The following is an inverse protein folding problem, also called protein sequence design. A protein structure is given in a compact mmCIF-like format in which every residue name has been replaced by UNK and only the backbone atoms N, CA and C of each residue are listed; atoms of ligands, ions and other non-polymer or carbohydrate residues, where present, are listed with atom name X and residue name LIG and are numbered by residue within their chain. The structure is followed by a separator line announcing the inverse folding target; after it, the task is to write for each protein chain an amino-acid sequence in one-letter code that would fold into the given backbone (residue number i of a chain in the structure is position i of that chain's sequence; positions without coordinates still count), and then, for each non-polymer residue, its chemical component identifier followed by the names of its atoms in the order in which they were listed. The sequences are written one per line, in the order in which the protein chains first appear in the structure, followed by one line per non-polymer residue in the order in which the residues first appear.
data_IF_226299775098
#
_entry.id   IF_226299775098
#
_cell.length_a   1.000
_cell.length_b   1.000
_cell.length_c   1.000
_cell.angle_alpha   90.00
_cell.angle_beta   90.00
_cell.angle_gamma   90.00
#
_symmetry.space_group_name_H-M   'P 1'
#
loop_
_entity.id
_entity.type
_entity.pdbx_description
1 polymer ?
#
# COMPACT_ATOMS: atom_id res chain seq x y z
N UNK A 1 -11.40 26.40 -21.74
CA UNK A 1 -11.14 25.86 -20.59
C UNK A 1 -12.01 24.19 -20.08
N UNK A 2 -13.13 24.47 -20.02
CA UNK A 2 -14.19 23.37 -19.69
C UNK A 2 -14.63 22.91 -20.68
N UNK A 3 -14.05 22.63 -21.79
CA UNK A 3 -14.52 21.76 -23.22
C UNK A 3 -15.02 20.22 -22.39
N UNK A 4 -13.67 19.66 -21.34
CA UNK A 4 -14.05 18.32 -21.14
C UNK A 4 -14.01 18.04 -19.60
N UNK A 5 -14.28 19.21 -19.13
CA UNK A 5 -14.58 18.97 -17.57
C UNK A 5 -15.63 20.32 -17.12
N UNK A 6 -16.07 19.53 -15.82
CA UNK A 6 -16.86 20.62 -14.90
C UNK A 6 -16.07 20.40 -13.74
N UNK A 7 -16.00 22.35 -13.42
CA UNK A 7 -15.39 22.39 -12.48
C UNK A 7 -15.97 22.92 -11.09
N UNK A 8 -15.69 22.54 -10.10
CA UNK A 8 -16.53 22.97 -8.70
C UNK A 8 -15.57 23.33 -8.13
N UNK A 9 -15.70 24.62 -7.38
CA UNK A 9 -15.09 25.33 -6.12
C UNK A 9 -15.11 24.70 -5.20
N UNK A 10 -14.18 24.03 -4.52
CA UNK A 10 -13.47 23.84 -3.11
C UNK A 10 -13.34 24.94 -1.86
N UNK A 11 -13.60 25.18 -0.98
CA UNK A 11 -12.79 25.84 -0.21
C UNK A 11 -12.47 25.40 1.14
N UNK A 12 -11.01 25.41 1.15
CA UNK A 12 -10.20 24.85 2.42
C UNK A 12 -8.90 25.80 2.49
N UNK A 13 -8.89 25.54 3.92
CA UNK A 13 -7.42 26.87 4.48
C UNK A 13 -7.73 28.20 4.09
N UNK A 14 -9.38 28.55 4.06
CA UNK A 14 -9.20 29.71 3.83
C UNK A 14 -8.96 30.53 2.14
N UNK A 15 -8.85 29.40 1.25
CA UNK A 15 -8.89 29.62 -0.10
C UNK A 15 -9.31 28.78 -0.98
N UNK A 16 -9.92 29.37 -2.05
CA UNK A 16 -10.64 28.93 -3.31
C UNK A 16 -10.11 28.18 -3.98
N UNK A 17 -9.98 26.91 -4.38
CA UNK A 17 -9.58 25.87 -5.47
C UNK A 17 -10.59 25.40 -6.45
N UNK A 18 -10.41 25.33 -7.69
CA UNK A 18 -11.33 25.06 -8.32
C UNK A 18 -10.48 23.56 -8.92
N UNK A 19 -11.46 22.54 -8.36
CA UNK A 19 -11.18 21.31 -8.80
C UNK A 19 -12.28 20.57 -9.80
N UNK A 20 -11.61 19.32 -10.58
CA UNK A 20 -12.36 18.60 -11.57
C UNK A 20 -13.83 18.17 -10.78
N UNK A 21 -14.92 18.84 -11.19
CA UNK A 21 -16.24 17.30 -10.57
C UNK A 21 -16.31 16.60 -11.49
N UNK A 22 -16.55 16.95 -12.82
CA UNK A 22 -16.69 15.54 -13.10
C UNK A 22 -16.53 15.99 -14.57
N UNK A 23 -15.94 14.53 -15.54
CA UNK A 23 -15.37 14.88 -16.80
C UNK A 23 -16.73 14.05 -18.13
N UNK A 24 -16.44 15.60 -19.02
CA UNK A 24 -17.72 15.52 -19.73
C UNK A 24 -17.12 15.63 -21.69
N UNK A 25 -17.54 15.18 -22.61
CA UNK A 25 -17.16 14.94 -23.88
C UNK A 25 -16.17 14.03 -24.24
N UNK A 26 -16.22 13.02 -23.19
CA UNK A 26 -14.70 12.27 -23.39
C UNK A 26 -14.94 11.49 -24.80
N UNK A 27 -15.90 10.92 -25.19
CA UNK A 27 -16.23 10.34 -26.68
C UNK A 27 -15.16 11.63 -28.14
N UNK A 28 -15.60 12.63 -27.80
CA UNK A 28 -15.17 13.99 -28.81
C UNK A 28 -13.35 13.97 -28.09
N UNK A 29 -12.99 13.83 -27.10
CA UNK A 29 -11.61 14.02 -26.70
C UNK A 29 -10.86 12.64 -26.52
N UNK A 30 -11.27 11.46 -27.01
CA UNK A 30 -11.09 10.34 -27.79
C UNK A 30 -10.75 10.21 -29.20
N UNK A 31 -11.72 10.92 -29.89
CA UNK A 31 -11.56 10.95 -31.18
C UNK A 31 -10.34 12.03 -31.19
N UNK A 32 -10.06 13.16 -31.01
CA UNK A 32 -9.36 14.23 -31.33
C UNK A 32 -8.15 13.40 -30.70
N UNK A 33 -7.88 12.92 -29.89
CA UNK A 33 -6.66 12.37 -29.43
C UNK A 33 -6.50 11.24 -30.23
N UNK A 34 -6.79 10.03 -31.00
CA UNK A 34 -6.50 9.14 -31.90
C UNK A 34 -6.42 9.29 -33.40
N UNK A 35 -6.19 10.67 -33.07
CA UNK A 35 -5.65 11.46 -34.70
C UNK A 35 -4.08 11.30 -34.68
N UNK A 36 -3.32 11.64 -33.60
CA UNK A 36 -1.65 11.38 -32.90
C UNK A 36 -1.11 10.86 -32.20
N UNK A 37 -1.79 9.74 -31.35
CA UNK A 37 -1.93 8.77 -30.27
C UNK A 37 -1.91 7.20 -31.15
N UNK A 38 -1.60 6.41 -30.61
CA UNK A 38 -1.85 5.13 -30.87
C UNK A 38 -1.88 4.26 -29.34
N UNK A 39 -2.77 3.50 -28.88
CA UNK A 39 -3.68 2.64 -27.93
C UNK A 39 -3.38 1.15 -28.07
N UNK A 40 -2.45 0.50 -27.67
CA UNK A 40 -2.68 -0.62 -27.59
C UNK A 40 -2.80 -1.36 -25.87
N UNK A 41 -3.89 -2.30 -25.99
CA UNK A 41 -4.14 -3.29 -24.80
C UNK A 41 -3.61 -4.56 -24.82
N UNK A 42 -3.05 -4.66 -23.52
CA UNK A 42 -2.49 -6.09 -23.49
C UNK A 42 -3.56 -7.27 -23.83
N UNK A 43 -4.48 -7.20 -23.42
CA UNK A 43 -5.41 -7.83 -23.92
C UNK A 43 -5.80 -8.06 -25.47
N UNK A 44 -5.05 -7.19 -26.41
CA UNK A 44 -5.20 -7.04 -27.85
C UNK A 44 -4.36 -7.61 -28.25
N UNK A 45 -2.43 -7.63 -28.10
CA UNK A 45 -1.79 -8.08 -28.34
C UNK A 45 -1.06 -9.45 -28.28
N UNK A 46 -1.42 -9.71 -26.64
CA UNK A 46 -1.03 -10.68 -25.71
C UNK A 46 -2.00 -11.86 -25.87
N UNK A 47 -1.42 -13.00 -25.97
CA UNK A 47 -2.07 -14.50 -25.59
C UNK A 47 -1.91 -14.54 -23.98
N UNK A 48 -2.08 -13.88 -22.92
CA UNK A 48 -1.91 -14.11 -21.61
C UNK A 48 -2.88 -14.37 -21.02
N UNK A 49 -2.67 -15.61 -19.44
CA UNK A 49 -3.11 -16.23 -19.49
C UNK A 49 -4.13 -15.38 -18.24
N UNK A 50 -5.42 -15.61 -17.88
CA UNK A 50 -6.26 -15.26 -16.69
C UNK A 50 -5.65 -14.46 -15.59
N UNK A 51 -5.71 -13.28 -15.14
CA UNK A 51 -5.51 -13.32 -13.78
C UNK A 51 -5.88 -13.97 -12.43
N UNK A 52 -5.10 -14.42 -11.43
CA UNK A 52 -5.69 -15.23 -10.40
C UNK A 52 -5.27 -14.34 -9.12
N UNK A 53 -6.14 -14.38 -8.35
CA UNK A 53 -6.29 -13.82 -7.20
C UNK A 53 -6.73 -14.53 -6.11
N UNK A 54 -5.34 -14.99 -5.41
CA UNK A 54 -5.51 -15.30 -3.96
C UNK A 54 -5.11 -14.86 -2.41
N UNK A 55 -6.03 -15.11 -1.99
CA UNK A 55 -6.04 -14.32 -0.48
C UNK A 55 -5.76 -15.31 0.57
N UNK A 56 -4.29 -15.00 1.07
CA UNK A 56 -3.85 -16.03 2.28
C UNK A 56 -4.17 -15.07 3.45
N UNK A 57 -4.91 -15.60 4.80
CA UNK A 57 -5.28 -15.75 6.21
C UNK A 57 -3.98 -15.95 6.58
N UNK A 58 -3.58 -14.84 7.86
CA UNK A 58 -3.00 -15.34 8.57
C UNK A 58 -3.49 -15.09 10.13
N UNK A 59 -3.20 -15.46 10.73
CA UNK A 59 -3.73 -15.65 12.19
C UNK A 59 -2.62 -14.52 12.94
N UNK A 60 -3.39 -13.45 13.72
CA UNK A 60 -2.64 -12.97 14.49
C UNK A 60 -1.84 -13.78 15.73
N UNK A 61 -0.86 -13.81 15.86
CA UNK A 61 -0.27 -13.86 17.30
C UNK A 61 -1.09 -13.52 18.26
N UNK A 62 -0.92 -14.72 19.68
CA UNK A 62 -1.41 -13.80 20.98
C UNK A 62 -1.43 -12.11 21.20
N UNK A 63 0.45 -11.72 21.24
CA UNK A 63 0.43 -10.64 21.57
C UNK A 63 0.57 -9.54 20.09
N UNK A 64 0.51 -10.15 19.17
CA UNK A 64 -0.72 -8.97 18.38
C UNK A 64 -1.76 -9.06 18.43
N UNK A 65 -2.81 -9.67 18.85
CA UNK A 65 -4.41 -9.37 19.36
C UNK A 65 -4.39 -8.54 20.67
N UNK A 66 -3.60 -9.21 21.35
CA UNK A 66 -3.66 -8.09 22.49
C UNK A 66 -3.42 -6.89 22.10
N UNK A 67 -2.29 -6.09 21.64
CA UNK A 67 -1.62 -5.08 21.39
C UNK A 67 -3.47 -4.36 20.03
N UNK A 68 -3.28 -5.07 19.31
CA UNK A 68 -4.48 -4.63 18.28
C UNK A 68 -5.48 -4.28 18.98
N UNK A 69 -5.91 -5.45 20.36
CA UNK A 69 -7.45 -4.89 20.46
C UNK A 69 -7.51 -3.42 21.50
N UNK A 70 -5.90 -3.45 22.39
CA UNK A 70 -5.35 -2.15 22.90
C UNK A 70 -5.72 -0.86 22.43
N UNK A 71 -4.90 -0.70 21.37
CA UNK A 71 -4.67 -0.04 20.24
C UNK A 71 -6.46 0.46 19.79
N UNK A 72 -7.02 -0.59 19.09
CA UNK A 72 -8.36 -0.55 18.78
C UNK A 72 -9.57 0.50 19.55
N UNK A 73 -8.75 0.06 21.16
CA UNK A 73 -10.12 0.61 21.57
C UNK A 73 -9.90 2.36 22.21
N UNK A 74 -8.49 2.26 22.15
CA UNK A 74 -8.12 3.83 22.42
C UNK A 74 -8.20 4.85 20.81
N UNK A 75 -8.37 4.10 19.53
CA UNK A 75 -9.07 4.41 17.99
C UNK A 75 -10.17 4.94 18.05
N UNK A 76 -11.26 3.55 18.87
CA UNK A 76 -12.38 3.64 18.51
C UNK A 76 -12.88 5.42 19.86
N UNK A 77 -12.57 5.33 20.92
CA UNK A 77 -12.68 6.25 22.14
C UNK A 77 -12.41 7.56 21.62
N UNK A 78 -11.37 7.81 20.73
CA UNK A 78 -10.95 8.99 19.74
C UNK A 78 -11.96 9.33 18.66
N UNK A 79 -12.78 8.67 17.50
CA UNK A 79 -13.65 8.54 16.75
C UNK A 79 -14.45 8.87 17.58
N UNK A 80 -15.24 8.65 18.88
CA UNK A 80 -16.07 8.97 19.45
C UNK A 80 -16.36 10.26 19.81
N UNK A 81 -15.52 11.26 20.11
CA UNK A 81 -15.60 12.81 20.45
C UNK A 81 -14.91 12.34 21.45
N UNK A 82 -14.61 11.12 22.23
CA UNK A 82 -14.09 11.40 23.85
C UNK A 82 -12.40 11.74 24.17
N UNK A 83 -11.91 12.11 22.52
CA UNK A 83 -10.52 12.71 23.04
C UNK A 83 -10.67 13.49 21.07
N UNK A 84 -10.17 14.83 21.59
CA UNK A 84 -10.16 15.65 20.81
C UNK A 84 -9.02 15.68 19.95
N UNK A 85 -8.71 14.79 18.18
CA UNK A 85 -7.63 15.59 17.84
C UNK A 85 -7.70 14.59 15.92
N UNK A 86 -8.19 15.45 15.25
CA UNK A 86 -8.09 14.50 13.88
C UNK A 86 -6.75 13.44 13.49
N UNK A 87 -5.67 14.23 13.57
CA UNK A 87 -4.05 14.05 13.63
C UNK A 87 -4.26 12.69 14.40
N UNK A 88 -4.63 12.90 15.75
CA UNK A 88 -4.60 11.29 16.27
C UNK A 88 -5.51 9.77 15.47
N UNK A 89 -6.49 10.59 14.85
CA UNK A 89 -7.49 8.70 14.29
C UNK A 89 -6.79 8.49 13.27
N UNK A 90 -6.07 9.02 12.67
CA UNK A 90 -5.40 8.25 11.46
C UNK A 90 -3.93 7.71 11.64
N UNK A 91 -3.17 8.61 12.55
CA UNK A 91 -2.36 7.83 13.41
C UNK A 91 -2.23 6.70 14.38
N UNK A 92 -3.62 6.32 15.12
CA UNK A 92 -4.28 5.12 15.30
C UNK A 92 -4.07 4.16 14.28
N UNK A 93 -4.85 4.47 12.86
CA UNK A 93 -4.86 3.56 12.13
C UNK A 93 -3.64 3.20 11.61
N UNK A 94 -2.88 4.03 11.62
CA UNK A 94 -1.51 3.35 10.97
C UNK A 94 -1.10 2.62 12.20
N UNK A 95 -1.29 2.89 13.33
CA UNK A 95 -0.49 1.68 14.16
C UNK A 95 -0.96 0.66 14.21
N UNK A 96 -2.36 0.43 14.23
CA UNK A 96 -3.15 -0.53 13.78
C UNK A 96 -2.45 -1.57 12.67
N UNK A 97 -2.68 -0.81 11.72
CA UNK A 97 -1.54 -1.68 10.72
C UNK A 97 -0.04 -2.00 11.17
N UNK A 98 0.39 -1.37 11.62
CA UNK A 98 1.83 -1.45 12.14
C UNK A 98 1.64 -2.79 12.89
N UNK A 99 0.87 -3.19 13.87
CA UNK A 99 0.71 -4.43 14.45
C UNK A 99 0.57 -5.45 13.87
N UNK A 100 -0.38 -5.19 12.71
CA UNK A 100 -0.61 -6.48 12.14
C UNK A 100 0.35 -6.63 10.98
N UNK A 101 1.48 -6.09 10.63
CA UNK A 101 2.68 -6.19 10.21
C UNK A 101 3.86 -6.65 10.81
N UNK A 102 3.35 -6.50 12.28
CA UNK A 102 4.69 -7.18 12.95
C UNK A 102 5.69 -5.94 13.67
N UNK A 103 5.32 -5.01 13.88
CA UNK A 103 6.22 -4.33 14.81
C UNK A 103 5.30 -3.28 14.93
N UNK A 104 6.15 -1.92 16.20
CA UNK A 104 5.22 -0.56 16.26
C UNK A 104 6.32 0.26 16.19
N UNK A 105 6.24 1.19 16.04
CA UNK A 105 6.77 2.33 15.87
C UNK A 105 6.33 3.42 16.76
N UNK A 106 7.02 3.81 18.41
CA UNK A 106 6.77 4.55 19.06
C UNK A 106 6.58 5.95 18.42
N UNK A 107 6.66 7.20 19.33
CA UNK A 107 6.50 8.75 18.96
C UNK A 107 7.44 9.10 19.27
N UNK A 108 8.87 8.25 19.23
CA UNK A 108 10.14 8.83 19.24
C UNK A 108 10.70 8.40 17.60
N UNK A 109 10.03 7.50 16.95
CA UNK A 109 10.74 6.85 15.93
C UNK A 109 10.93 5.37 16.47
N UNK A 110 11.14 4.62 17.56
CA UNK A 110 11.94 3.74 17.52
C UNK A 110 11.35 2.79 17.24
N UNK A 111 10.97 2.12 16.71
CA UNK A 111 10.55 0.51 16.01
C UNK A 111 10.73 -0.90 16.80
N UNK A 112 9.97 -1.19 17.38
CA UNK A 112 9.91 -2.53 17.97
C UNK A 112 9.14 -3.41 16.94
N UNK A 113 10.27 -4.90 17.35
CA UNK A 113 9.49 -6.12 16.35
C UNK A 113 8.77 -6.38 17.52
N UNK A 114 7.48 -7.14 16.60
CA UNK A 114 6.08 -8.12 17.70
C UNK A 114 6.33 -9.35 16.93
N UNK A 115 6.65 -10.63 17.48
CA UNK A 115 6.24 -11.54 16.83
C UNK A 115 5.03 -12.21 16.17
N UNK A 116 5.08 -12.30 14.76
CA UNK A 116 3.79 -12.48 13.24
C UNK A 116 4.49 -13.77 12.73
N UNK A 117 3.58 -14.60 11.86
CA UNK A 117 3.70 -15.28 11.25
C UNK A 117 3.99 -14.93 9.41
N UNK A 118 3.81 -13.61 9.56
CA UNK A 118 3.93 -13.04 8.33
C UNK A 118 4.71 -13.45 6.97
N UNK A 119 6.03 -13.24 7.79
CA UNK A 119 7.28 -13.81 6.83
C UNK A 119 7.32 -15.30 6.26
N UNK A 120 7.15 -16.06 7.48
CA UNK A 120 6.62 -17.55 7.73
C UNK A 120 6.24 -17.92 6.15
N UNK A 121 4.59 -17.06 6.41
CA UNK A 121 3.81 -17.71 4.97
C UNK A 121 3.77 -17.15 3.83
N UNK A 122 4.83 -16.10 3.76
CA UNK A 122 5.77 -15.08 2.77
C UNK A 122 6.56 -16.44 1.73
N UNK A 123 7.44 -16.79 2.84
CA UNK A 123 8.10 -18.09 2.49
C UNK A 123 7.39 -18.98 1.98
N UNK A 124 6.66 -19.55 2.39
CA UNK A 124 5.35 -20.82 2.10
C UNK A 124 4.82 -20.27 0.71
N UNK A 125 4.67 -19.45 0.57
CA UNK A 125 3.92 -18.85 -0.83
C UNK A 125 5.45 -19.02 -1.81
N UNK A 126 6.26 -18.39 -1.47
CA UNK A 126 7.65 -18.35 -2.52
C UNK A 126 7.94 -19.70 -3.20
N UNK A 127 7.89 -20.60 -2.07
CA UNK A 127 8.14 -22.02 -2.57
C UNK A 127 7.13 -22.59 -3.27
N UNK A 128 5.89 -22.19 -3.31
CA UNK A 128 5.05 -22.58 -4.35
C UNK A 128 4.93 -21.63 -5.95
N UNK A 129 5.86 -20.85 -5.89
CA UNK A 129 5.82 -19.90 -6.81
C UNK A 129 7.12 -20.23 -7.81
N UNK A 130 7.03 -21.04 -9.21
CA UNK A 130 8.05 -21.30 -10.19
C UNK A 130 8.47 -19.83 -10.82
N UNK A 131 9.80 -19.48 -10.26
CA UNK A 131 9.97 -18.90 -11.16
C UNK A 131 10.28 -17.22 -10.40
N UNK A 132 9.93 -16.16 -10.88
CA UNK A 132 10.08 -14.61 -10.46
C UNK A 132 9.17 -14.65 -9.76
N UNK A 133 8.94 -14.02 -8.52
CA UNK A 133 7.86 -13.00 -7.41
C UNK A 133 8.44 -11.64 -7.45
N UNK A 134 7.07 -10.77 -7.60
CA UNK A 134 7.70 -9.52 -7.18
C UNK A 134 7.09 -9.41 -5.96
N UNK A 135 6.94 -8.70 -4.90
CA UNK A 135 6.85 -8.76 -3.45
C UNK A 135 6.19 -7.48 -3.12
N UNK A 136 5.69 -6.52 -2.71
CA UNK A 136 5.45 -4.85 -2.20
C UNK A 136 4.99 -5.28 -0.99
N UNK A 137 5.79 -4.15 -0.72
CA UNK A 137 5.73 -4.17 1.51
C UNK A 137 5.38 -2.36 1.09
N UNK A 138 4.43 -2.36 2.45
CA UNK A 138 4.14 -0.76 3.00
C UNK A 138 5.32 -0.27 3.71
N UNK A 139 5.63 -0.49 4.61
CA UNK A 139 6.89 -0.47 5.18
C UNK A 139 8.53 -0.98 5.02
N UNK A 140 9.35 0.32 5.17
CA UNK A 140 10.64 -0.26 5.20
C UNK A 140 10.91 -1.28 6.02
N UNK A 141 10.54 -1.16 7.24
CA UNK A 141 10.43 -2.26 8.64
C UNK A 141 10.34 -3.30 7.77
N UNK A 142 9.21 -3.77 7.13
CA UNK A 142 8.57 -4.97 6.98
C UNK A 142 9.91 -5.72 5.46
N UNK A 143 10.10 -4.62 4.54
CA UNK A 143 10.74 -5.39 3.76
C UNK A 143 12.81 -5.50 3.94
N UNK A 144 13.17 -4.60 5.25
CA UNK A 144 14.30 -5.02 5.88
C UNK A 144 14.28 -6.93 6.21
N UNK A 145 12.73 -7.58 7.29
CA UNK A 145 12.46 -8.70 7.15
C UNK A 145 12.17 -9.55 6.16
N UNK A 146 11.76 -8.85 5.19
CA UNK A 146 11.85 -9.77 4.41
C UNK A 146 13.35 -10.11 3.02
N UNK A 147 13.95 -9.21 3.11
CA UNK A 147 14.82 -9.40 2.15
C UNK A 147 16.19 -10.88 3.41
N UNK A 148 16.02 -10.60 4.54
CA UNK A 148 16.62 -10.93 5.71
C UNK A 148 16.21 -12.53 5.38
N UNK A 149 14.87 -12.80 5.56
CA UNK A 149 14.64 -14.01 4.86
C UNK A 149 14.43 -15.02 4.16
N UNK A 150 14.94 -14.00 2.93
CA UNK A 150 15.24 -14.57 1.53
C UNK A 150 16.42 -14.82 1.50
N UNK A 151 17.24 -13.64 2.35
CA UNK A 151 18.69 -14.24 1.61
C UNK A 151 19.35 -14.98 3.04
N UNK A 152 18.85 -15.11 4.13
CA UNK A 152 18.67 -16.65 4.61
C UNK A 152 18.22 -18.15 3.75
N UNK A 153 17.20 -18.18 2.96
CA UNK A 153 17.03 -19.42 2.36
C UNK A 153 17.36 -19.39 1.39
N UNK A 154 17.93 -18.67 -0.01
CA UNK A 154 18.00 -18.62 -0.98
C UNK A 154 19.07 -17.88 -1.55
N UNK A 155 19.79 -17.24 -0.43
CA UNK A 155 21.31 -16.71 -0.33
C UNK A 155 21.03 -15.18 -0.89
N UNK A 156 22.31 -14.33 -0.48
CA UNK A 156 22.06 -13.14 -0.75
C UNK A 156 21.99 -12.20 -2.04
N UNK A 157 21.98 -13.35 -2.91
CA UNK A 157 22.06 -12.68 -4.92
C UNK A 157 20.56 -13.14 -5.35
N UNK A 158 19.88 -13.43 -4.57
CA UNK A 158 18.93 -13.97 -5.03
C UNK A 158 17.55 -12.90 -5.07
N UNK A 159 17.74 -11.89 -4.59
CA UNK A 159 16.30 -10.43 -4.55
C UNK A 159 17.11 -9.28 -4.82
N UNK A 160 16.49 -8.25 -5.52
CA UNK A 160 17.03 -6.97 -5.78
C UNK A 160 15.59 -6.29 -4.77
N UNK A 161 16.38 -5.11 -3.90
CA UNK A 161 15.25 -4.10 -3.51
C UNK A 161 14.98 -2.72 -4.96
N UNK A 162 14.12 -2.19 -4.80
CA UNK A 162 13.41 -1.10 -5.20
C UNK A 162 12.40 -0.19 -4.45
N UNK A 163 13.15 0.90 -3.68
CA UNK A 163 12.34 1.90 -2.94
C UNK A 163 13.09 3.23 -3.17
N UNK A 164 12.41 4.24 -2.38
CA UNK A 164 12.87 5.31 -3.01
C UNK A 164 14.21 5.91 -2.34
N UNK A 165 15.28 5.41 -1.57
CA UNK A 165 16.47 5.11 -1.23
C UNK A 165 16.85 4.38 -2.11
N UNK A 166 17.02 3.67 -3.26
CA UNK A 166 17.56 2.68 -4.34
C UNK A 166 18.00 3.83 -4.78
N UNK A 167 19.24 3.82 -5.57
CA UNK A 167 19.89 4.56 -6.00
C UNK A 167 19.77 3.94 -7.70
N UNK A 168 19.03 5.57 -8.38
CA UNK A 168 19.42 4.82 -10.12
C UNK A 168 20.10 4.71 -10.45
N UNK A 169 20.62 3.77 -10.93
CA UNK A 169 21.85 3.17 -11.49
C UNK A 169 21.32 4.16 -12.96
N UNK A 170 22.21 5.42 -13.60
CA UNK A 170 22.36 5.90 -14.65
C UNK A 170 22.75 5.18 -15.71
#
# INVERSE_FOLDING_TARGET
RNRYAEMKTMHAHGRSIQIVDKFINLGELSDTIKKFSYRVLKEDCLDLPDKIFIKRQIQLTPDQSKLYEQMKEQALAILQGKVSSTKNSLTQLMRLQQITCGHFTDDNGTTQPIKNNRVDELMNVLEEVEGKAIIWAHYQYDMTKIMDAISKTYGPGSFVDYYGLTPNEE
#
